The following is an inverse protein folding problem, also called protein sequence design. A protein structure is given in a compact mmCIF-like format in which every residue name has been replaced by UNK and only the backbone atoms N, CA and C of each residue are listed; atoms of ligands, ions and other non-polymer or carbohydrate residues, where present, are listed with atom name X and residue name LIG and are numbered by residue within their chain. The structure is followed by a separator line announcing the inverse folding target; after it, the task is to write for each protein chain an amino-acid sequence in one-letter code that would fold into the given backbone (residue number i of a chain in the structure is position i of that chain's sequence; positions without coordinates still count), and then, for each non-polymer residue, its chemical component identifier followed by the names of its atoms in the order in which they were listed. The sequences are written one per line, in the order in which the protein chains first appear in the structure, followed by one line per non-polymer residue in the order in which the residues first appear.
data_IF_049575994608
#
_entry.id   IF_049575994608
#
_cell.length_a   1.000
_cell.length_b   1.000
_cell.length_c   1.000
_cell.angle_alpha   90.00
_cell.angle_beta   90.00
_cell.angle_gamma   90.00
#
_symmetry.space_group_name_H-M   'P 1'
#
loop_
_entity.id
_entity.type
_entity.pdbx_description
1 polymer ?
#
# COMPACT_ATOMS: atom_id res chain seq x y z
N UNK A 1 7.95 -33.72 21.11
CA UNK A 1 9.50 -34.06 20.08
C UNK A 1 9.87 -35.07 20.14
N UNK A 2 10.63 -35.61 19.15
CA UNK A 2 11.13 -36.93 19.62
C UNK A 2 13.07 -36.23 19.25
N UNK A 3 13.48 -37.10 19.46
CA UNK A 3 15.11 -36.39 19.26
C UNK A 3 15.61 -37.80 18.26
N UNK A 4 16.50 -37.33 17.17
CA UNK A 4 17.22 -37.54 16.39
C UNK A 4 16.00 -37.97 15.02
N UNK A 5 14.85 -37.34 15.19
CA UNK A 5 13.36 -37.76 14.49
C UNK A 5 13.13 -36.54 13.85
N UNK A 6 12.61 -35.62 14.82
CA UNK A 6 12.36 -34.10 14.58
C UNK A 6 12.87 -33.07 15.06
N UNK A 7 13.94 -33.54 16.05
CA UNK A 7 14.60 -32.20 16.58
C UNK A 7 16.40 -32.69 16.43
N UNK A 8 16.91 -32.19 16.45
CA UNK A 8 18.46 -32.39 17.13
C UNK A 8 19.20 -31.64 18.27
N UNK A 9 19.64 -32.48 19.81
CA UNK A 9 19.60 -32.25 20.81
C UNK A 9 21.42 -31.80 20.61
N UNK A 10 21.48 -30.49 20.64
CA UNK A 10 23.02 -29.97 20.92
C UNK A 10 23.24 -29.12 22.24
N UNK A 11 24.28 -29.22 22.65
CA UNK A 11 24.97 -29.12 24.43
C UNK A 11 26.04 -28.59 23.92
N UNK A 12 26.14 -27.32 24.16
CA UNK A 12 27.33 -26.06 24.53
C UNK A 12 28.29 -26.75 25.31
N UNK A 13 29.53 -27.06 24.91
CA UNK A 13 30.36 -27.56 26.18
C UNK A 13 30.96 -25.81 26.77
N UNK A 14 31.12 -24.80 26.40
CA UNK A 14 30.96 -23.62 27.38
C UNK A 14 29.98 -23.40 28.51
N UNK A 15 28.89 -23.58 28.09
CA UNK A 15 27.80 -22.94 29.18
C UNK A 15 27.28 -24.70 30.02
N UNK A 16 26.94 -25.68 29.28
CA UNK A 16 26.22 -26.72 29.67
C UNK A 16 24.89 -26.50 29.02
N UNK A 17 24.32 -25.54 28.61
CA UNK A 17 22.64 -25.50 27.99
C UNK A 17 22.84 -26.74 26.91
N UNK A 18 22.06 -27.20 27.26
CA UNK A 18 20.87 -28.00 26.35
C UNK A 18 20.27 -27.35 25.36
N UNK A 19 20.56 -26.97 23.94
CA UNK A 19 19.82 -26.52 22.66
C UNK A 19 18.98 -27.77 21.75
N UNK A 20 18.15 -27.65 21.94
CA UNK A 20 17.02 -28.64 20.29
C UNK A 20 16.80 -27.82 19.22
N UNK A 21 17.60 -28.23 18.12
CA UNK A 21 17.16 -27.87 16.94
C UNK A 21 16.16 -28.45 16.00
N UNK A 22 14.97 -27.90 15.52
CA UNK A 22 14.20 -28.51 14.73
C UNK A 22 14.80 -28.85 13.60
N UNK A 23 14.77 -30.06 13.16
CA UNK A 23 15.08 -30.92 11.90
C UNK A 23 14.18 -30.17 10.95
N UNK A 24 14.76 -30.07 9.41
CA UNK A 24 13.71 -29.75 8.39
C UNK A 24 12.89 -30.96 7.84
N UNK A 25 12.36 -30.45 7.49
CA UNK A 25 11.19 -31.62 6.73
C UNK A 25 11.85 -32.17 5.99
N UNK A 26 12.99 -31.87 5.06
CA UNK A 26 13.69 -32.57 3.90
C UNK A 26 14.53 -33.02 4.32
N UNK A 27 15.17 -33.13 5.48
CA UNK A 27 16.22 -33.79 6.22
C UNK A 27 15.56 -35.25 7.59
N UNK A 28 14.27 -34.82 7.66
CA UNK A 28 13.90 -36.07 8.70
C UNK A 28 13.81 -37.36 7.97
N UNK A 29 13.89 -38.49 8.88
CA UNK A 29 14.01 -39.64 8.59
C UNK A 29 12.51 -39.89 8.11
N UNK A 30 12.55 -41.17 7.39
CA UNK A 30 11.17 -41.33 6.64
C UNK A 30 10.15 -41.13 7.93
N UNK A 31 10.08 -42.13 8.60
CA UNK A 31 9.10 -42.19 9.71
C UNK A 31 8.90 -40.39 10.91
N UNK A 32 9.79 -39.61 10.55
CA UNK A 32 9.47 -38.09 10.99
C UNK A 32 9.06 -37.06 10.31
N UNK A 33 8.88 -37.12 8.37
CA UNK A 33 8.28 -36.76 7.45
C UNK A 33 7.15 -35.79 7.17
N UNK A 34 6.29 -36.23 8.23
CA UNK A 34 4.82 -35.88 8.50
C UNK A 34 4.73 -35.12 9.42
N UNK A 35 5.75 -35.24 10.92
CA UNK A 35 5.56 -34.96 11.99
C UNK A 35 5.49 -33.33 11.72
N UNK A 36 4.77 -32.87 12.86
CA UNK A 36 4.59 -31.48 13.34
C UNK A 36 4.81 -31.13 14.35
N UNK A 37 6.60 -30.81 14.83
CA UNK A 37 6.48 -30.99 15.83
C UNK A 37 6.38 -29.22 16.94
N UNK A 38 6.01 -29.10 17.80
CA UNK A 38 4.93 -28.38 18.45
C UNK A 38 5.48 -28.09 19.85
N UNK A 39 5.89 -26.79 20.53
CA UNK A 39 5.62 -27.00 22.19
C UNK A 39 4.52 -26.55 22.52
N UNK A 40 3.84 -27.05 23.43
CA UNK A 40 2.68 -27.22 24.18
C UNK A 40 2.94 -26.91 25.74
N UNK A 41 1.69 -25.71 26.11
CA UNK A 41 1.90 -25.47 27.36
C UNK A 41 0.80 -26.15 27.86
N UNK A 42 0.86 -26.99 29.16
CA UNK A 42 0.29 -27.74 30.24
C UNK A 42 -0.10 -26.83 31.55
N UNK A 43 -0.91 -26.88 32.35
CA UNK A 43 -1.04 -26.49 33.70
C UNK A 43 -0.65 -27.52 35.02
N UNK A 44 -0.46 -27.57 35.74
CA UNK A 44 0.01 -28.38 36.64
C UNK A 44 -0.14 -29.82 36.75
N UNK A 45 -1.75 -29.59 36.48
CA UNK A 45 -2.58 -30.76 36.33
C UNK A 45 -2.30 -31.47 35.07
N UNK A 46 -1.30 -31.22 34.23
CA UNK A 46 -1.38 -32.11 32.91
C UNK A 46 -2.64 -31.17 31.48
N UNK A 47 -3.33 -30.67 32.04
CA UNK A 47 -4.48 -29.73 31.34
C UNK A 47 -3.68 -28.98 30.13
N UNK A 48 -4.27 -28.57 29.37
CA UNK A 48 -4.19 -27.82 28.27
C UNK A 48 -4.34 -26.19 28.35
N UNK A 49 -3.01 -25.35 28.65
CA UNK A 49 -3.48 -24.12 28.75
C UNK A 49 -3.81 -23.42 27.35
N UNK A 50 -5.51 -22.83 27.52
CA UNK A 50 -5.85 -22.09 26.57
C UNK A 50 -5.49 -20.71 26.03
N UNK A 51 -5.57 -20.41 25.01
CA UNK A 51 -5.09 -18.97 24.58
C UNK A 51 -5.68 -18.22 24.95
N UNK A 52 -5.72 -17.14 25.45
CA UNK A 52 -7.22 -15.91 26.11
C UNK A 52 -7.30 -15.69 25.28
N UNK A 53 -9.02 -15.39 25.24
CA UNK A 53 -9.83 -15.61 24.43
C UNK A 53 -10.34 -16.55 23.33
N UNK A 54 -10.03 -17.62 23.31
CA UNK A 54 -10.11 -19.01 22.26
C UNK A 54 -10.29 -19.89 23.03
N UNK A 55 -11.01 -20.60 22.42
CA UNK A 55 -11.14 -22.05 22.96
C UNK A 55 -9.77 -23.10 22.75
N UNK A 56 -8.64 -22.34 22.05
CA UNK A 56 -7.61 -23.32 21.36
C UNK A 56 -6.56 -23.13 22.31
N UNK A 57 -5.96 -24.48 22.33
CA UNK A 57 -4.87 -25.19 23.44
C UNK A 57 -3.75 -24.51 23.06
N UNK A 58 -2.61 -24.04 23.91
CA UNK A 58 -2.05 -22.78 23.32
C UNK A 58 -0.63 -23.86 22.82
N UNK A 59 -0.84 -24.33 21.78
CA UNK A 59 0.50 -24.97 21.00
C UNK A 59 0.88 -24.35 19.90
N UNK A 60 2.54 -23.76 19.94
CA UNK A 60 2.83 -23.61 19.02
C UNK A 60 3.40 -24.06 18.08
N UNK A 61 3.76 -24.46 16.61
CA UNK A 61 4.28 -25.21 15.55
C UNK A 61 5.13 -24.93 15.45
N UNK A 62 6.71 -25.37 15.70
CA UNK A 62 7.63 -24.56 14.78
C UNK A 62 8.65 -25.34 13.74
N UNK A 63 8.74 -23.75 12.73
CA UNK A 63 9.27 -24.74 11.56
C UNK A 63 11.00 -25.06 11.73
N UNK A 64 11.42 -25.62 10.71
CA UNK A 64 13.06 -26.45 10.39
C UNK A 64 13.68 -25.31 11.30
N UNK A 65 14.93 -25.54 11.67
CA UNK A 65 15.51 -24.90 12.56
C UNK A 65 15.46 -23.79 13.30
N UNK A 66 13.87 -24.04 13.92
CA UNK A 66 14.02 -23.01 14.98
C UNK A 66 14.86 -23.84 16.56
N UNK A 67 15.55 -23.13 17.30
CA UNK A 67 16.27 -23.68 18.07
C UNK A 67 15.50 -23.26 19.48
N UNK A 68 15.05 -24.48 19.99
CA UNK A 68 14.32 -24.64 21.64
C UNK A 68 15.65 -24.51 22.43
N UNK A 69 15.41 -23.82 23.50
CA UNK A 69 16.23 -23.95 24.75
C UNK A 69 15.47 -24.21 26.09
N UNK A 70 14.09 -24.31 25.78
CA UNK A 70 13.63 -25.40 27.17
C UNK A 70 13.17 -26.52 27.16
N UNK A 71 13.54 -27.40 28.14
CA UNK A 71 13.21 -28.61 28.37
C UNK A 71 11.55 -28.93 28.71
N UNK A 72 11.25 -30.28 28.10
CA UNK A 72 9.78 -30.52 28.81
C UNK A 72 9.50 -30.58 30.24
N UNK A 73 8.74 -29.99 30.71
CA UNK A 73 8.71 -29.77 32.38
C UNK A 73 9.12 -28.63 32.92
N UNK A 74 9.49 -27.81 31.91
CA UNK A 74 10.20 -26.44 32.33
C UNK A 74 8.52 -25.33 32.68
N UNK A 75 8.78 -24.67 34.15
CA UNK A 75 8.39 -23.60 34.20
C UNK A 75 8.26 -22.42 33.17
N UNK A 76 7.19 -21.82 32.83
CA UNK A 76 7.61 -20.92 32.12
C UNK A 76 6.36 -19.94 31.93
N UNK A 77 6.71 -18.60 32.46
CA UNK A 77 5.93 -17.18 32.47
C UNK A 77 5.24 -16.60 31.38
N UNK A 78 4.50 -15.71 31.07
CA UNK A 78 4.29 -14.79 30.38
C UNK A 78 5.10 -13.78 30.07
N UNK A 79 5.40 -13.90 28.45
CA UNK A 79 6.52 -13.33 27.97
C UNK A 79 7.82 -14.02 27.37
N UNK A 80 7.59 -14.86 28.45
CA UNK A 80 9.20 -15.79 28.23
C UNK A 80 9.60 -16.56 27.22
N UNK A 81 10.33 -16.37 26.35
CA UNK A 81 11.16 -16.80 25.09
C UNK A 81 11.10 -18.51 24.87
N UNK A 82 10.05 -19.11 24.20
CA UNK A 82 10.41 -20.59 24.46
C UNK A 82 11.20 -21.29 22.76
N UNK A 83 11.12 -20.24 21.80
CA UNK A 83 12.19 -21.06 20.52
C UNK A 83 12.65 -19.54 20.18
N UNK A 84 13.84 -19.60 19.38
CA UNK A 84 14.70 -18.88 18.85
C UNK A 84 14.58 -19.32 17.12
N UNK A 85 14.39 -18.39 16.14
CA UNK A 85 13.91 -18.49 14.47
C UNK A 85 15.55 -18.16 14.64
N UNK A 86 16.70 -18.57 14.37
CA UNK A 86 17.65 -17.82 13.92
C UNK A 86 17.29 -16.98 12.10
N UNK A 87 16.73 -16.39 12.38
CA UNK A 87 16.25 -15.47 11.40
C UNK A 87 17.84 -15.12 10.34
N UNK A 88 17.77 -16.00 9.21
CA UNK A 88 19.46 -15.37 8.40
C UNK A 88 18.91 -13.87 7.94
N UNK A 89 19.23 -12.82 8.53
CA UNK A 89 19.49 -11.23 8.55
C UNK A 89 19.60 -11.11 6.82
N UNK A 90 18.84 -11.32 6.42
CA UNK A 90 18.53 -11.32 4.77
C UNK A 90 20.57 -11.02 4.35
N UNK A 91 20.59 -11.83 3.37
CA UNK A 91 22.24 -11.57 2.71
C UNK A 91 21.75 -10.71 1.99
N UNK A 92 22.74 -10.13 1.86
CA UNK A 92 22.60 -8.83 0.98
C UNK A 92 21.65 -8.51 0.26
N UNK A 93 20.47 -7.90 1.22
CA UNK A 93 19.12 -6.80 0.90
C UNK A 93 19.42 -6.79 -0.43
N UNK A 94 18.63 -6.79 -1.85
CA UNK A 94 19.26 -6.88 -2.95
C UNK A 94 19.03 -5.30 -3.54
N UNK A 95 20.38 -4.40 -3.32
CA UNK A 95 20.41 -3.20 -3.28
C UNK A 95 20.81 -3.08 -4.62
N UNK A 96 20.94 -3.96 -5.59
CA UNK A 96 22.05 -4.26 -6.74
C UNK A 96 21.22 -3.62 -7.98
N UNK A 97 19.95 -3.81 -7.37
CA UNK A 97 18.99 -3.06 -8.68
C UNK A 97 19.05 -1.58 -8.81
N UNK A 98 20.00 -0.95 -8.75
CA UNK A 98 20.48 0.64 -8.97
C UNK A 98 19.15 1.35 -9.22
N UNK A 99 19.49 2.01 -10.38
CA UNK A 99 18.55 2.69 -11.60
C UNK A 99 17.35 2.04 -11.79
N UNK A 100 16.94 0.58 -12.08
CA UNK A 100 15.73 -0.01 -12.53
C UNK A 100 15.04 -0.27 -11.22
N UNK A 101 15.66 -0.34 -10.14
CA UNK A 101 14.82 -0.66 -8.80
C UNK A 101 14.01 0.72 -8.59
N UNK A 102 14.93 2.36 -8.89
CA UNK A 102 14.04 3.41 -8.56
C UNK A 102 12.95 3.14 -9.51
N UNK A 103 13.33 3.29 -10.81
CA UNK A 103 12.22 3.23 -11.85
C UNK A 103 11.34 2.29 -11.12
N UNK A 104 10.94 0.90 -11.24
CA UNK A 104 10.02 0.38 -10.63
C UNK A 104 9.51 1.10 -9.26
N UNK A 105 9.91 1.51 -8.48
CA UNK A 105 9.10 2.72 -7.47
C UNK A 105 8.20 3.58 -7.73
N UNK A 106 9.19 4.73 -8.85
CA UNK A 106 8.13 5.12 -9.11
C UNK A 106 7.05 4.94 -10.36
N UNK A 107 7.74 3.95 -11.06
CA UNK A 107 6.06 3.16 -11.77
C UNK A 107 5.40 2.61 -10.60
N UNK A 108 5.21 2.69 -9.84
CA UNK A 108 4.37 2.16 -9.05
C UNK A 108 4.43 0.00 -9.24
N UNK A 109 5.27 -0.67 -9.64
CA UNK A 109 5.19 -1.54 -10.06
C UNK A 109 5.29 -3.09 -9.21
N UNK A 110 4.46 -4.13 -9.22
CA UNK A 110 4.37 -4.74 -7.96
C UNK A 110 5.27 -5.65 -8.14
N UNK A 111 5.88 -6.19 -7.14
CA UNK A 111 6.71 -7.10 -7.14
C UNK A 111 6.56 -8.54 -7.22
N UNK A 112 7.21 -9.42 -8.23
CA UNK A 112 6.57 -10.80 -9.08
C UNK A 112 6.05 -11.53 -7.35
N UNK A 113 6.85 -11.55 -6.24
CA UNK A 113 6.10 -12.49 -4.90
C UNK A 113 6.38 -11.18 -3.87
N UNK A 114 5.05 -10.61 -4.19
CA UNK A 114 4.86 -9.44 -2.84
C UNK A 114 5.19 -10.20 -1.75
N UNK A 115 5.35 -9.44 -0.30
CA UNK A 115 5.15 -9.49 0.69
C UNK A 115 3.60 -9.96 1.32
N UNK A 116 2.52 -10.53 2.12
CA UNK A 116 1.81 -10.77 2.11
C UNK A 116 1.25 -10.20 3.74
N UNK A 117 0.48 -8.79 3.48
CA UNK A 117 0.36 -7.88 4.61
C UNK A 117 -1.02 -8.38 5.35
N UNK A 118 -1.12 -8.26 6.75
CA UNK A 118 -2.51 -8.35 7.13
C UNK A 118 -3.62 -7.39 6.92
N UNK A 119 -5.00 -7.60 6.30
CA UNK A 119 -6.13 -6.95 5.99
C UNK A 119 -6.60 -6.52 7.23
N UNK A 120 -6.78 -7.37 8.62
CA UNK A 120 -7.33 -6.58 9.46
C UNK A 120 -6.52 -7.15 10.49
N UNK A 121 -7.25 -5.82 12.21
CA UNK A 121 -6.59 -6.14 13.27
C UNK A 121 -6.84 -7.52 13.99
N UNK A 122 -6.48 -8.32 14.51
CA UNK A 122 -7.16 -9.63 14.91
C UNK A 122 -6.32 -10.82 15.41
N UNK A 123 -6.74 -11.68 16.02
CA UNK A 123 -6.25 -13.23 16.18
C UNK A 123 -6.12 -13.56 14.73
N UNK A 124 -4.57 -14.40 14.70
CA UNK A 124 -4.58 -15.27 13.99
C UNK A 124 -4.88 -16.77 14.20
N UNK A 125 -5.28 -17.61 12.97
CA UNK A 125 -5.65 -18.80 13.14
C UNK A 125 -5.68 -19.49 11.34
N UNK A 126 -5.23 -20.56 11.91
CA UNK A 126 -5.18 -21.23 10.39
C UNK A 126 -6.46 -22.20 10.24
N UNK A 127 -6.62 -22.47 8.70
CA UNK A 127 -8.09 -22.91 8.70
C UNK A 127 -7.33 -24.48 7.51
N UNK A 128 -8.55 -25.06 7.71
CA UNK A 128 -8.20 -26.58 6.28
C UNK A 128 -7.66 -26.27 5.07
N UNK A 129 -6.31 -26.55 4.89
CA UNK A 129 -5.44 -26.72 4.18
C UNK A 129 -6.43 -26.99 2.88
N UNK A 130 -6.26 -26.63 1.59
CA UNK A 130 -6.28 -26.79 0.24
C UNK A 130 -5.28 -27.61 -0.56
N UNK A 131 -5.53 -28.44 -1.77
CA UNK A 131 -4.49 -28.30 -2.38
C UNK A 131 -3.25 -27.35 -3.22
N UNK A 132 -2.62 -27.31 -2.35
CA UNK A 132 -1.24 -25.78 -2.77
C UNK A 132 -1.37 -24.74 -1.63
N UNK A 133 -2.16 -24.31 -1.14
CA UNK A 133 -2.64 -23.32 -0.26
C UNK A 133 -2.85 -23.45 1.05
N UNK A 134 -2.75 -22.67 2.17
CA UNK A 134 -2.56 -22.55 3.21
C UNK A 134 -3.89 -21.42 3.27
N UNK A 135 -4.87 -21.90 4.44
CA UNK A 135 -5.96 -20.40 4.67
C UNK A 135 -5.61 -20.18 5.87
N UNK A 136 -5.60 -18.84 6.01
CA UNK A 136 -4.93 -18.12 7.10
C UNK A 136 -6.49 -17.55 7.51
N UNK A 137 -6.64 -17.48 8.44
CA UNK A 137 -8.02 -16.61 9.68
C UNK A 137 -7.82 -15.75 10.24
N UNK A 138 -8.08 -14.48 10.40
CA UNK A 138 -7.52 -13.17 10.92
C UNK A 138 -9.08 -12.91 11.64
N UNK A 139 -9.54 -13.57 13.07
CA UNK A 139 -10.71 -12.95 13.64
C UNK A 139 -10.21 -11.91 14.48
N UNK A 140 -11.17 -10.77 14.10
CA UNK A 140 -11.56 -10.34 14.54
C UNK A 140 -12.19 -9.77 16.19
N UNK A 141 -12.00 -8.94 17.29
CA UNK A 141 -12.04 -8.67 18.23
C UNK A 141 -13.63 -8.99 18.31
N UNK A 142 -14.80 -8.22 17.37
CA UNK A 142 -16.11 -8.90 17.52
C UNK A 142 -16.69 -10.10 16.75
N UNK A 143 -15.82 -11.07 16.35
CA UNK A 143 -15.91 -12.14 16.07
C UNK A 143 -15.86 -12.49 14.33
N UNK A 144 -16.08 -11.54 13.84
CA UNK A 144 -15.63 -11.41 12.55
C UNK A 144 -14.68 -12.12 11.33
N UNK A 145 -14.72 -12.74 10.81
CA UNK A 145 -13.35 -13.82 10.65
C UNK A 145 -13.24 -13.14 9.41
N UNK A 146 -11.86 -13.00 8.67
CA UNK A 146 -11.42 -12.72 7.37
C UNK A 146 -10.65 -13.46 7.06
N UNK A 147 -11.07 -14.25 5.54
CA UNK A 147 -10.12 -15.23 5.25
C UNK A 147 -9.20 -15.34 4.45
N UNK A 148 -7.99 -15.67 3.78
CA UNK A 148 -7.03 -15.12 2.63
C UNK A 148 -6.34 -16.76 2.66
N UNK A 149 -5.90 -16.95 1.21
CA UNK A 149 -5.28 -18.45 0.89
C UNK A 149 -3.84 -18.15 0.50
N UNK A 150 -3.37 -18.48 1.82
CA UNK A 150 -1.34 -18.13 1.47
C UNK A 150 -1.01 -19.66 0.45
N UNK A 151 -0.29 -19.10 -0.16
CA UNK A 151 0.45 -20.43 -0.86
C UNK A 151 1.20 -21.18 -0.35
N UNK A 152 1.58 -22.26 0.16
CA UNK A 152 2.35 -23.21 1.19
C UNK A 152 3.59 -23.31 0.74
N UNK A 153 4.22 -22.71 -0.32
CA UNK A 153 5.54 -22.26 -0.09
C UNK A 153 6.27 -20.93 0.78
N UNK A 154 5.27 -20.28 0.67
CA UNK A 154 5.52 -18.82 1.49
C UNK A 154 5.72 -19.21 2.77
N UNK A 155 6.43 -18.47 3.28
CA UNK A 155 7.36 -18.83 4.76
C UNK A 155 6.46 -17.78 5.49
N UNK A 156 5.75 -18.07 6.46
CA UNK A 156 4.90 -17.44 7.56
C UNK A 156 6.17 -16.49 8.55
N UNK A 157 5.69 -15.36 9.05
CA UNK A 157 6.46 -14.86 10.15
C UNK A 157 5.11 -15.00 11.50
N UNK A 158 4.22 -15.72 11.11
CA UNK A 158 2.93 -15.34 12.41
C UNK A 158 2.58 -16.62 12.70
N UNK A 159 2.45 -17.26 14.45
CA UNK A 159 2.29 -17.93 14.50
C UNK A 159 0.52 -18.44 14.73
N UNK A 160 -0.10 -19.44 14.75
CA UNK A 160 -1.43 -19.16 15.71
C UNK A 160 -1.51 -19.24 17.15
N UNK A 161 -2.63 -18.23 16.77
CA UNK A 161 -3.03 -17.62 18.07
C UNK A 161 -2.14 -16.25 18.03
N UNK A 162 -1.61 -15.64 17.37
CA UNK A 162 -0.92 -14.60 17.62
C UNK A 162 -1.80 -13.62 17.44
N UNK A 163 -1.50 -12.21 17.83
CA UNK A 163 -2.32 -11.06 17.36
C UNK A 163 -1.71 -10.25 16.53
N UNK A 164 -1.94 -9.64 15.59
CA UNK A 164 -1.60 -8.59 14.15
C UNK A 164 -2.68 -7.77 13.98
N UNK A 165 -1.84 -6.70 14.10
CA UNK A 165 -2.41 -5.36 13.38
C UNK A 165 -2.56 -5.30 12.06
N UNK A 166 -3.83 -4.19 11.66
CA UNK A 166 -3.77 -3.96 10.17
C UNK A 166 -2.19 -3.93 9.53
N UNK A 167 -1.77 -4.11 8.58
CA UNK A 167 -0.62 -3.96 7.61
C UNK A 167 0.91 -4.35 8.29
N UNK A 168 0.70 -5.29 9.30
CA UNK A 168 1.90 -6.47 9.65
C UNK A 168 2.14 -7.37 8.61
N UNK A 169 3.46 -7.60 8.48
CA UNK A 169 3.52 -8.70 7.30
C UNK A 169 3.45 -10.41 7.99
N UNK A 170 2.57 -11.01 6.94
CA UNK A 170 1.98 -12.57 7.23
C UNK A 170 3.32 -12.81 7.18
N UNK A 171 3.64 -12.70 5.74
CA UNK A 171 4.61 -13.97 4.78
C UNK A 171 5.25 -12.78 4.14
N UNK A 172 6.99 -13.41 4.16
CA UNK A 172 8.22 -12.88 3.66
C UNK A 172 8.30 -12.29 2.17
N UNK A 173 8.37 -11.25 1.64
CA UNK A 173 8.46 -10.78 0.23
C UNK A 173 8.87 -8.92 0.37
N UNK A 174 9.11 -8.47 -0.60
CA UNK A 174 9.22 -7.49 -1.10
C UNK A 174 7.91 -6.30 -0.98
N UNK A 175 7.69 -5.57 0.47
CA UNK A 175 6.11 -4.80 0.21
C UNK A 175 6.21 -4.19 -0.76
N UNK A 176 5.02 -3.84 -1.23
CA UNK A 176 4.15 -2.88 -2.30
C UNK A 176 3.65 -2.00 -1.94
N UNK A 177 4.32 -0.69 -2.43
CA UNK A 177 3.41 0.47 -2.51
C UNK A 177 2.38 0.63 -2.23
N UNK A 178 1.54 -0.23 -3.01
CA UNK A 178 -0.20 0.04 -3.06
C UNK A 178 -1.11 -0.94 -1.82
N UNK A 179 0.00 -1.83 -1.65
CA UNK A 179 -0.82 -2.23 -0.17
C UNK A 179 -0.58 -1.37 1.18
N UNK A 180 0.45 -1.33 1.08
CA UNK A 180 1.10 -0.23 2.12
C UNK A 180 0.21 1.17 2.51
N UNK A 181 -0.08 1.49 0.96
CA UNK A 181 -1.18 2.57 0.78
C UNK A 181 -2.40 2.50 1.11
N UNK A 182 -2.94 1.36 1.13
CA UNK A 182 -4.55 0.85 1.21
C UNK A 182 -4.40 0.69 2.85
N UNK A 183 -3.23 -0.33 3.30
CA UNK A 183 -3.50 -1.14 4.57
C UNK A 183 -2.85 0.13 5.90
N UNK A 184 -1.76 0.82 5.41
CA UNK A 184 -0.65 1.62 6.95
C UNK A 184 -1.43 3.21 6.20
N UNK A 185 -1.89 3.56 4.82
CA UNK A 185 -1.92 4.57 4.80
C UNK A 185 -0.90 5.81 3.81
N UNK A 186 -1.17 7.12 3.62
CA UNK A 186 -0.64 7.99 2.59
C UNK A 186 0.99 7.82 2.97
N UNK A 187 0.83 8.31 4.60
CA UNK A 187 2.63 8.66 5.08
C UNK A 187 3.42 7.54 5.40
N UNK A 188 3.48 6.47 5.27
CA UNK A 188 3.57 5.22 5.48
C UNK A 188 4.09 4.75 4.40
N UNK A 189 3.49 4.89 3.29
CA UNK A 189 3.74 5.16 2.11
C UNK A 189 4.93 5.72 1.65
N UNK A 190 4.78 6.91 1.66
CA UNK A 190 5.75 7.86 1.30
C UNK A 190 7.20 7.80 2.03
N UNK A 191 6.78 7.58 3.43
CA UNK A 191 8.25 7.37 3.89
C UNK A 191 8.81 6.01 3.17
N UNK A 192 8.46 4.47 3.05
CA UNK A 192 8.54 3.46 1.98
C UNK A 192 9.34 4.35 1.21
N UNK A 193 8.86 4.79 0.39
CA UNK A 193 9.03 4.88 -1.25
C UNK A 193 10.10 5.90 -1.09
N UNK A 194 10.76 6.73 0.04
CA UNK A 194 11.05 7.84 -0.06
C UNK A 194 12.60 7.21 1.05
N UNK A 195 12.60 6.36 1.77
CA UNK A 195 13.91 5.46 2.15
C UNK A 195 14.04 4.52 1.05
N UNK A 196 13.31 3.77 0.65
CA UNK A 196 14.05 2.90 -0.69
C UNK A 196 14.80 3.09 -2.06
N UNK A 197 14.19 4.60 -2.20
CA UNK A 197 14.88 5.75 -3.44
C UNK A 197 16.07 5.94 -2.60
N UNK A 198 16.25 6.72 -1.16
CA UNK A 198 16.86 7.33 -0.96
C UNK A 198 18.03 6.17 -0.71
N UNK A 199 17.80 4.64 -0.17
CA UNK A 199 19.12 3.95 -0.13
C UNK A 199 19.72 3.62 -1.22
N UNK A 200 18.87 3.40 -2.60
CA UNK A 200 20.07 3.38 -3.31
C UNK A 200 20.96 4.82 -4.18
N UNK A 201 20.27 6.01 -3.88
CA UNK A 201 21.33 6.98 -4.11
C UNK A 201 22.23 7.51 -2.88
N UNK A 202 22.01 6.93 -1.84
CA UNK A 202 23.00 6.27 -0.49
C UNK A 202 24.21 5.65 -0.83
N UNK A 203 23.73 4.56 -1.57
CA UNK A 203 24.50 3.65 -2.07
C UNK A 203 25.71 4.20 -3.47
N UNK A 204 24.93 4.73 -3.72
CA UNK A 204 25.90 5.41 -4.77
C UNK A 204 26.61 6.83 -4.50
N UNK A 205 26.70 7.05 -3.15
CA UNK A 205 27.56 8.47 -2.89
C UNK A 205 26.74 9.12 -2.97
N UNK A 206 25.14 9.94 -3.77
CA UNK A 206 24.84 10.58 -3.76
C UNK A 206 23.76 11.22 -2.64
N UNK A 207 23.93 12.65 -2.23
CA UNK A 207 22.83 12.76 -1.56
C UNK A 207 21.81 13.77 -1.47
N UNK A 208 20.68 13.56 -1.79
CA UNK A 208 19.05 13.64 -2.24
C UNK A 208 18.65 14.09 -0.62
N UNK A 209 17.91 15.64 -0.64
CA UNK A 209 16.70 15.38 0.20
C UNK A 209 15.27 15.63 0.06
N UNK A 210 15.22 14.37 1.21
CA UNK A 210 13.57 14.09 0.91
C UNK A 210 12.62 14.49 0.26
N UNK A 211 12.35 16.02 0.39
CA UNK A 211 11.40 16.81 0.16
C UNK A 211 11.62 16.86 -1.77
N UNK A 212 12.58 16.20 -2.47
CA UNK A 212 12.68 15.91 -3.82
C UNK A 212 11.65 14.82 -4.04
N UNK A 213 11.99 14.20 -3.19
CA UNK A 213 11.17 12.82 -3.69
C UNK A 213 10.20 12.56 -3.55
N UNK A 214 9.62 13.50 -2.25
CA UNK A 214 8.42 13.62 -1.75
C UNK A 214 7.31 14.61 -2.65
N UNK A 215 8.11 15.31 -3.66
CA UNK A 215 7.48 15.80 -4.55
C UNK A 215 7.15 15.08 -5.50
N UNK A 216 7.69 14.18 -5.77
CA UNK A 216 7.84 13.22 -7.03
C UNK A 216 6.16 12.31 -6.47
N UNK A 217 6.07 11.67 -5.16
CA UNK A 217 5.29 10.75 -5.28
C UNK A 217 4.11 11.52 -4.61
N UNK A 218 4.35 12.77 -4.39
CA UNK A 218 2.87 13.88 -4.24
C UNK A 218 1.98 13.84 -5.95
N UNK A 219 2.82 13.37 -6.58
CA UNK A 219 2.74 13.76 -8.36
C UNK A 219 1.98 12.15 -8.42
N UNK A 220 2.35 11.26 -7.97
CA UNK A 220 2.00 9.85 -7.98
C UNK A 220 0.63 9.94 -7.18
N UNK A 221 0.26 10.59 -6.13
CA UNK A 221 -0.97 10.16 -5.48
C UNK A 221 -2.02 11.39 -5.85
N UNK A 222 -1.44 11.74 -7.28
CA UNK A 222 -2.80 12.87 -7.72
C UNK A 222 -4.23 13.16 -7.73
N UNK A 223 -4.36 11.26 -8.52
CA UNK A 223 -5.71 10.85 -8.40
C UNK A 223 -6.50 9.99 -7.39
N UNK A 224 -7.77 10.09 -7.33
CA UNK A 224 -8.26 9.25 -6.20
C UNK A 224 -9.50 8.67 -7.10
N UNK A 225 -9.97 7.50 -6.82
CA UNK A 225 -11.10 6.92 -7.26
C UNK A 225 -12.05 7.00 -6.16
N UNK A 226 -13.29 7.48 -6.80
CA UNK A 226 -14.93 7.95 -5.95
C UNK A 226 -15.38 6.55 -5.44
N UNK A 227 -15.94 6.51 -4.26
CA UNK A 227 -16.18 5.17 -3.23
C UNK A 227 -17.59 5.68 -3.56
N UNK A 228 -17.88 6.36 -3.30
CA UNK A 228 -19.43 6.64 -2.82
C UNK A 228 -19.44 8.66 -3.52
N UNK A 229 -20.84 8.18 -4.13
CA UNK A 229 -21.22 9.74 -4.82
C UNK A 229 -21.71 10.84 -3.74
N UNK A 230 -22.21 10.56 -2.94
CA UNK A 230 -22.35 11.49 -1.76
C UNK A 230 -24.13 12.09 -2.69
N UNK A 231 -23.74 13.83 -2.77
CA UNK A 231 -24.94 14.82 -3.12
C UNK A 231 -23.97 15.24 -4.25
N UNK A 232 -22.45 14.80 -4.72
CA UNK A 232 -21.68 15.44 -5.53
C UNK A 232 -22.11 14.34 -7.08
N UNK A 233 -21.61 15.39 -8.17
CA UNK A 233 -21.92 14.95 -9.78
C UNK A 233 -20.86 13.72 -10.17
N UNK A 234 -20.06 13.00 -8.72
CA UNK A 234 -19.28 12.17 -8.79
C UNK A 234 -19.72 10.88 -9.13
N UNK A 235 -19.52 10.11 -10.38
CA UNK A 235 -20.15 8.53 -10.21
C UNK A 235 -18.92 7.48 -9.38
N UNK A 236 -19.56 6.44 -8.51
CA UNK A 236 -19.01 5.29 -8.03
C UNK A 236 -17.67 4.38 -9.12
N UNK A 237 -16.96 4.63 -8.41
CA UNK A 237 -15.45 4.29 -9.50
C UNK A 237 -15.18 5.14 -10.36
N UNK A 238 -15.02 6.00 -10.73
CA UNK A 238 -14.76 7.01 -11.37
C UNK A 238 -13.62 7.57 -10.70
N UNK A 239 -12.31 7.58 -11.56
CA UNK A 239 -11.08 8.13 -11.03
C UNK A 239 -10.89 9.83 -11.59
N UNK A 240 -11.15 10.17 -10.28
CA UNK A 240 -10.82 12.06 -10.69
C UNK A 240 -9.87 12.88 -10.04
N UNK A 241 -9.44 13.64 -10.26
CA UNK A 241 -8.25 15.03 -9.93
C UNK A 241 -8.71 15.14 -8.14
N UNK A 242 -7.74 14.17 -7.14
CA UNK A 242 -8.14 15.04 -5.33
C UNK A 242 -8.36 16.27 -5.46
N UNK A 243 -7.69 17.18 -6.16
CA UNK A 243 -8.16 18.57 -5.74
C UNK A 243 -9.15 19.34 -6.39
N UNK A 244 -9.72 18.76 -7.11
CA UNK A 244 -11.16 18.41 -7.58
C UNK A 244 -12.41 17.86 -6.58
N UNK A 245 -11.93 16.75 -6.48
CA UNK A 245 -13.04 16.59 -4.89
C UNK A 245 -12.65 17.10 -3.96
N UNK A 246 -11.82 17.79 -3.65
CA UNK A 246 -11.63 18.61 -2.26
C UNK A 246 -12.47 19.64 -2.37
N UNK A 247 -12.22 20.28 -3.61
CA UNK A 247 -13.36 21.91 -3.67
C UNK A 247 -14.45 21.41 -4.12
N UNK A 248 -15.23 20.50 -4.63
CA UNK A 248 -16.40 20.12 -4.91
C UNK A 248 -17.06 19.77 -3.66
N UNK A 249 -16.54 18.69 -2.68
CA UNK A 249 -16.65 18.61 -1.00
C UNK A 249 -16.82 19.56 -0.13
N UNK A 250 -15.77 20.35 -0.04
CA UNK A 250 -15.77 21.72 0.51
C UNK A 250 -17.02 22.59 0.45
N UNK A 251 -17.65 22.73 -1.12
CA UNK A 251 -18.93 23.53 -1.49
C UNK A 251 -19.71 22.91 -1.05
N UNK A 252 -20.02 21.41 -1.07
CA UNK A 252 -20.98 20.38 -0.45
C UNK A 252 -21.43 20.77 0.82
N UNK A 253 -20.19 20.76 1.67
CA UNK A 253 -19.97 20.62 2.95
C UNK A 253 -20.63 22.20 3.63
N UNK A 254 -20.38 23.09 2.82
CA UNK A 254 -20.59 24.62 3.01
C UNK A 254 -22.45 25.07 2.79
N UNK A 255 -23.49 23.79 2.17
CA UNK A 255 -24.37 23.64 1.56
C UNK A 255 -25.08 23.04 2.69
N UNK A 256 -24.47 22.21 3.45
CA UNK A 256 -24.81 21.01 4.18
C UNK A 256 -25.05 19.91 3.67
N UNK A 257 -24.42 19.41 2.46
CA UNK A 257 -24.98 18.63 1.65
C UNK A 257 -23.96 17.39 1.63
N UNK A 258 -24.36 15.75 1.80
CA UNK A 258 -22.99 14.82 1.98
C UNK A 258 -22.07 14.89 1.17
N UNK A 259 -20.89 14.95 1.19
CA UNK A 259 -19.27 14.70 0.49
C UNK A 259 -19.53 13.55 0.00
N UNK A 260 -18.60 13.50 -1.08
CA UNK A 260 -18.00 12.12 -2.04
C UNK A 260 -17.19 11.59 -0.73
N UNK A 261 -17.27 10.17 -0.99
CA UNK A 261 -16.23 10.00 -0.30
C UNK A 261 -15.38 9.07 -1.41
N UNK A 262 -14.16 9.11 -1.11
CA UNK A 262 -12.90 8.74 -2.26
C UNK A 262 -11.90 8.19 -1.73
N UNK A 263 -11.41 7.18 -2.25
CA UNK A 263 -9.87 6.45 -1.84
C UNK A 263 -8.66 6.56 -2.63
N UNK A 264 -7.09 7.26 -2.15
CA UNK A 264 -6.26 8.06 -3.03
C UNK A 264 -5.79 6.31 -3.60
N UNK A 265 -5.57 6.91 -4.96
CA UNK A 265 -4.82 5.83 -5.94
C UNK A 265 -3.42 6.44 -5.78
N UNK A 266 -2.68 4.84 -5.76
CA UNK A 266 -1.16 5.06 -6.32
C UNK A 266 -0.82 4.85 -7.83
N UNK A 267 -0.62 6.18 -8.81
CA UNK A 267 -0.08 5.77 -10.15
C UNK A 267 1.38 6.04 -10.48
N UNK A 268 2.25 5.28 -11.46
CA UNK A 268 2.91 5.14 -11.63
C UNK A 268 3.06 6.54 -12.11
N UNK A 269 4.27 7.07 -12.69
CA UNK A 269 4.32 8.24 -13.21
C UNK A 269 4.08 8.56 -14.67
N UNK A 270 4.50 6.95 -15.33
CA UNK A 270 4.17 7.22 -16.63
C UNK A 270 2.27 7.46 -17.07
N UNK A 271 2.17 6.79 -16.00
CA UNK A 271 0.19 6.98 -15.95
C UNK A 271 -0.32 7.79 -15.19
N UNK A 272 0.51 8.91 -14.50
CA UNK A 272 0.38 10.04 -13.79
C UNK A 272 0.47 11.16 -14.89
N UNK A 273 1.69 10.90 -15.59
CA UNK A 273 1.43 12.04 -16.74
C UNK A 273 0.34 12.24 -17.84
N UNK A 274 0.37 10.92 -18.28
CA UNK A 274 -1.00 10.87 -19.57
C UNK A 274 -1.86 11.21 -18.63
N UNK A 275 -2.77 10.72 -17.97
CA UNK A 275 -3.64 11.21 -16.59
C UNK A 275 -3.84 13.00 -16.27
N UNK A 276 -2.97 13.78 -16.68
CA UNK A 276 -3.05 15.06 -16.27
C UNK A 276 -4.43 16.18 -17.16
N UNK A 277 -4.74 16.69 -16.42
CA UNK A 277 -5.76 17.32 -17.17
C UNK A 277 -5.52 18.42 -18.86
N UNK A 278 -4.36 18.83 -18.62
CA UNK A 278 -4.04 19.35 -19.62
C UNK A 278 -3.71 18.37 -20.41
N UNK A 279 -4.95 18.09 -22.01
CA UNK A 279 -4.21 17.81 -23.22
C UNK A 279 -2.78 18.03 -23.57
N UNK A 280 -2.95 19.28 -23.91
CA UNK A 280 -1.64 19.27 -24.51
C UNK A 280 -0.38 19.43 -23.88
N UNK A 281 -0.10 19.42 -22.46
CA UNK A 281 0.86 18.64 -21.49
C UNK A 281 0.84 17.15 -22.02
N UNK A 282 0.00 16.88 -22.00
CA UNK A 282 -0.03 14.99 -21.72
C UNK A 282 0.57 14.68 -23.13
N UNK A 283 -0.48 14.79 -24.15
CA UNK A 283 -0.16 15.26 -25.66
C UNK A 283 1.72 15.06 -25.91
N UNK A 284 2.32 16.10 -25.57
CA UNK A 284 3.85 16.39 -25.47
C UNK A 284 4.25 15.22 -24.65
N UNK A 285 3.74 14.38 -23.62
CA UNK A 285 4.84 13.12 -22.60
C UNK A 285 4.84 12.07 -24.04
N UNK A 286 3.95 11.44 -24.27
CA UNK A 286 3.84 10.03 -25.39
C UNK A 286 2.29 9.51 -25.43
N UNK A 287 2.35 9.18 -26.20
CA UNK A 287 0.80 8.40 -26.97
C UNK A 287 -0.02 9.42 -27.41
N UNK A 288 0.18 10.62 -28.31
CA UNK A 288 0.21 12.05 -28.53
C UNK A 288 -1.23 11.75 -29.64
N UNK A 289 -1.44 10.75 -30.40
CA UNK A 289 -2.86 10.17 -31.01
C UNK A 289 -3.80 9.60 -30.17
N UNK A 290 -4.02 9.09 -29.14
CA UNK A 290 -4.90 8.54 -27.89
C UNK A 290 -5.55 9.82 -27.59
N UNK A 291 -4.17 10.91 -27.51
CA UNK A 291 -4.59 11.71 -26.29
C UNK A 291 -5.55 12.98 -26.70
N UNK A 292 -5.31 13.19 -28.12
CA UNK A 292 -5.52 13.85 -28.89
C UNK A 292 -7.09 13.66 -29.27
N UNK A 293 -6.99 12.21 -29.11
CA UNK A 293 -8.55 11.71 -30.43
C UNK A 293 -9.66 12.23 -29.17
N UNK A 294 -9.47 11.20 -27.62
CA UNK A 294 -10.06 11.51 -26.59
C UNK A 294 -10.07 13.08 -25.67
N UNK A 295 -9.48 14.11 -26.54
CA UNK A 295 -10.11 15.28 -26.13
C UNK A 295 -10.57 16.28 -27.13
N UNK A 296 -10.60 15.76 -28.68
CA UNK A 296 -11.94 16.29 -29.67
C UNK A 296 -13.14 15.38 -29.33
N UNK A 297 -13.16 14.51 -28.86
CA UNK A 297 -14.11 13.58 -28.23
C UNK A 297 -14.94 14.14 -27.57
N UNK A 298 -14.23 14.51 -26.08
CA UNK A 298 -14.62 14.97 -25.05
C UNK A 298 -15.07 16.75 -25.28
N UNK A 299 -14.35 17.52 -26.32
CA UNK A 299 -14.55 18.54 -26.04
C UNK A 299 -13.42 19.37 -25.37
N UNK A 300 -12.62 18.86 -25.07
CA UNK A 300 -11.56 19.33 -23.91
C UNK A 300 -11.27 20.90 -24.08
N UNK A 301 -11.12 21.58 -23.02
CA UNK A 301 -10.31 22.84 -23.18
C UNK A 301 -9.58 23.23 -21.94
N UNK A 302 -8.57 23.51 -22.50
CA UNK A 302 -7.06 23.77 -21.84
C UNK A 302 -7.02 24.76 -21.07
N UNK A 303 -6.74 24.95 -19.85
CA UNK A 303 -6.66 26.32 -18.58
C UNK A 303 -5.42 27.10 -18.72
N UNK A 304 -4.52 26.23 -19.14
CA UNK A 304 -2.72 26.66 -19.71
C UNK A 304 -2.53 27.32 -17.77
N UNK A 305 -2.63 26.17 -17.11
CA UNK A 305 -1.95 26.04 -15.30
C UNK A 305 -1.08 26.14 -15.37
N UNK A 306 -0.44 24.93 -15.96
CA UNK A 306 0.92 24.29 -16.29
C UNK A 306 1.83 24.99 -16.77
N UNK A 307 3.23 24.60 -16.59
CA UNK A 307 4.73 25.06 -17.08
C UNK A 307 5.10 24.67 -18.87
N UNK A 308 4.72 23.76 -19.40
CA UNK A 308 4.65 23.24 -20.67
C UNK A 308 3.50 23.76 -21.93
N UNK A 309 2.44 23.50 -20.85
CA UNK A 309 1.31 24.50 -21.50
C UNK A 309 1.77 25.59 -22.25
N UNK A 310 1.94 26.58 -21.59
CA UNK A 310 2.17 28.08 -21.76
C UNK A 310 3.53 27.86 -22.46
N UNK A 311 4.19 27.39 -22.17
CA UNK A 311 5.95 27.05 -23.20
C UNK A 311 5.08 27.26 -24.69
N UNK A 312 4.36 25.97 -24.60
CA UNK A 312 4.10 25.21 -25.99
C UNK A 312 3.41 26.03 -27.07
N UNK A 313 2.38 27.13 -26.06
CA UNK A 313 1.71 28.30 -27.03
C UNK A 313 2.59 29.66 -26.85
N UNK A 314 3.40 29.62 -26.54
CA UNK A 314 4.48 30.63 -26.48
C UNK A 314 4.42 32.07 -25.29
N UNK A 315 3.53 31.35 -24.50
CA UNK A 315 2.87 32.39 -23.50
C UNK A 315 4.14 32.40 -21.95
N UNK A 316 4.22 33.46 -21.21
CA UNK A 316 5.06 33.41 -20.02
C UNK A 316 4.32 32.05 -18.96
N UNK A 317 5.32 31.43 -18.70
CA UNK A 317 5.64 29.97 -17.75
C UNK A 317 4.61 30.88 -16.56
N UNK A 318 3.60 30.24 -15.87
CA UNK A 318 3.38 30.32 -14.29
C UNK A 318 4.02 30.06 -13.25
N UNK A 319 5.57 30.34 -13.13
CA UNK A 319 6.48 30.91 -12.34
C UNK A 319 7.49 31.36 -12.14
N UNK A 320 8.04 31.34 -11.05
CA UNK A 320 9.16 33.04 -11.34
C UNK A 320 8.22 34.12 -11.33
N UNK A 321 9.15 35.20 -12.36
CA UNK A 321 8.43 36.45 -12.87
C UNK A 321 7.21 36.31 -13.59
N UNK A 322 6.92 35.13 -13.92
CA UNK A 322 5.48 34.89 -14.98
C UNK A 322 4.45 34.72 -14.07
N UNK A 323 4.84 34.17 -12.99
CA UNK A 323 3.99 34.17 -11.71
C UNK A 323 3.04 35.07 -11.45
N UNK A 324 3.52 36.34 -11.09
CA UNK A 324 2.84 37.51 -11.32
C UNK A 324 1.72 37.57 -12.30
N UNK A 325 2.52 37.58 -13.53
CA UNK A 325 1.64 37.83 -14.59
C UNK A 325 0.45 37.33 -14.75
N UNK A 326 0.36 35.70 -14.39
CA UNK A 326 -0.78 35.37 -14.23
C UNK A 326 -1.99 35.20 -12.87
N UNK A 327 -1.27 35.86 -11.89
CA UNK A 327 -2.07 36.14 -10.58
C UNK A 327 -2.58 37.59 -11.08
N UNK A 328 -1.85 38.90 -11.80
CA UNK A 328 -2.96 40.03 -11.91
C UNK A 328 -4.13 39.43 -13.10
N UNK A 329 -3.93 38.56 -13.65
CA UNK A 329 -4.21 38.08 -15.20
C UNK A 329 -5.74 37.41 -14.41
N UNK A 330 -5.67 36.68 -13.66
CA UNK A 330 -6.47 36.08 -13.15
C UNK A 330 -7.42 36.91 -11.94
N UNK A 331 -6.52 37.68 -11.19
CA UNK A 331 -7.63 39.05 -10.29
C UNK A 331 -8.25 39.65 -11.55
N UNK A 332 -7.97 40.28 -12.56
CA UNK A 332 -8.91 40.49 -13.52
C UNK A 332 -9.61 40.02 -14.24
N UNK A 333 -9.64 38.73 -14.04
CA UNK A 333 -10.62 37.68 -14.84
C UNK A 333 -11.74 37.53 -13.85
N UNK A 334 -11.64 37.60 -12.20
CA UNK A 334 -12.07 37.52 -11.27
C UNK A 334 -13.17 39.15 -11.67
N UNK A 335 -12.52 39.66 -11.62
CA UNK A 335 -13.23 41.69 -11.69
C UNK A 335 -13.66 41.67 -12.93
N UNK A 336 -13.47 40.87 -14.15
CA UNK A 336 -14.71 40.61 -15.27
C UNK A 336 -15.75 39.51 -15.70
N UNK A 337 -15.77 38.92 -14.30
CA UNK A 337 -16.92 38.06 -14.55
C UNK A 337 -18.37 38.89 -14.78
N UNK A 338 -19.04 38.15 -15.62
CA UNK A 338 -20.49 38.97 -16.39
C UNK A 338 -21.42 39.56 -15.29
N UNK A 339 -21.21 40.14 -14.92
CA UNK A 339 -22.47 41.11 -13.97
C UNK A 339 -23.67 40.23 -14.15
N UNK A 340 -24.65 39.80 -13.37
CA UNK A 340 -25.98 38.73 -13.20
C UNK A 340 -26.88 40.10 -14.72
N UNK A 341 -26.40 41.35 -14.78
CA UNK A 341 -27.02 41.92 -15.95
C UNK A 341 -26.79 41.68 -17.62
N UNK A 342 -25.18 41.54 -17.43
CA UNK A 342 -24.72 40.94 -18.61
C UNK A 342 -24.71 39.66 -19.23
N UNK A 343 -24.63 39.08 -17.79
CA UNK A 343 -25.44 37.59 -18.48
C UNK A 343 -26.91 37.07 -18.73
N UNK A 344 -27.52 37.44 -18.28
CA UNK A 344 -28.97 38.11 -19.02
C UNK A 344 -29.45 38.69 -20.08
N UNK A 345 -28.58 39.92 -20.35
CA UNK A 345 -28.96 40.04 -21.79
C UNK A 345 -28.01 39.71 -22.85
N UNK A 346 -26.57 39.16 -22.67
CA UNK A 346 -26.26 38.16 -23.54
C UNK A 346 -27.20 36.42 -23.43
N UNK A 347 -28.16 36.45 -23.02
CA UNK A 347 -28.73 35.08 -22.92
C UNK A 347 -30.03 35.49 -23.52
N UNK A 348 -30.16 36.78 -23.70
CA UNK A 348 -31.46 37.40 -24.10
C UNK A 348 -31.34 37.38 -25.64
N UNK A 349 -30.11 38.31 -25.81
CA UNK A 349 -29.77 38.25 -27.48
C UNK A 349 -29.38 37.00 -27.99
N UNK A 350 -28.98 35.59 -27.35
CA UNK A 350 -28.53 34.56 -27.93
C UNK A 350 -29.69 33.89 -28.19
N UNK A 351 -30.68 34.26 -27.54
CA UNK A 351 -32.18 34.17 -27.59
C UNK A 351 -33.03 34.25 -28.75
N UNK A 352 -33.01 35.68 -28.99
CA UNK A 352 -33.27 36.67 -29.60
C UNK A 352 -32.75 36.11 -31.36
N UNK A 353 -31.38 35.97 -31.40
CA UNK A 353 -30.96 35.38 -32.91
C UNK A 353 -31.30 34.63 -33.09
N UNK A 354 -31.77 33.06 -32.28
CA UNK A 354 -32.37 32.25 -32.77
C UNK A 354 -33.99 32.23 -33.72
N UNK A 355 -34.15 33.58 -33.30
CA UNK A 355 -35.79 33.70 -33.77
C UNK A 355 -35.99 34.64 -34.84
N UNK A 356 -34.78 35.38 -35.54
CA UNK A 356 -34.52 36.40 -36.48
C UNK A 356 -34.92 35.53 -38.20
N UNK A 357 -34.82 34.49 -38.27
CA UNK A 357 -34.46 33.74 -39.69
C UNK A 357 -35.52 33.26 -39.95
N UNK A 358 -36.85 33.90 -39.99
CA UNK A 358 -38.37 33.10 -40.58
C UNK A 358 -38.46 34.02 -42.01
#
# INVERSE_FOLDING_TARGET
MIDGVTVSRQTDDLTGLSSSEVTDAAARPAAGKDMRPAIKLVDEQGNDVMIPGTDMPAQYFLPGKAIVQIEDGSEVGIGDTLARIPQKSGGNKDITGGLPRVADLFEARKPKEPAILAEHTGTVSFGKETKGKRRLVITREGGDAYEEMIPKHRQLNVFEGEKVERGDVIADGPETPHDILRLRGIHAMTQYIANEVQEVYRLQGVKINDKHIETIVRQMLRKCTITSAGDSEFLPGEQVEYAQVKIANRALEAEGKQPAGFERELLGITKASLATESFISAASFQETTRVLTEAAVSGKRDELRGLKENVIVGRLIPAGTGFAYHQDRQAKREEQGPSAEQATDNLAALLNAGFSDE
#
